data_IF_033770437476
#
_entry.id   IF_033770437476
#
_cell.length_a   1.000
_cell.length_b   1.000
_cell.length_c   1.000
_cell.angle_alpha   90.00
_cell.angle_beta   90.00
_cell.angle_gamma   90.00
#
_symmetry.space_group_name_H-M   'P 1'
#
loop_
_entity.id
_entity.type
_entity.pdbx_description
1 polymer ?
#
# COMPACT_ATOMS: atom_id res chain seq x y z
N UNK A 1 -12.91 -2.99 6.29
CA UNK A 1 -12.19 -4.00 6.70
C UNK A 1 -11.81 -3.27 8.03
N UNK A 2 -11.20 -3.36 9.20
CA UNK A 2 -11.54 -2.85 10.20
C UNK A 2 -10.37 -3.45 11.23
N UNK A 3 -9.61 -2.70 11.43
CA UNK A 3 -8.28 -2.95 12.03
C UNK A 3 -8.71 -2.88 13.90
N UNK A 4 -9.50 -1.99 14.39
CA UNK A 4 -9.45 -1.48 15.49
C UNK A 4 -9.31 -2.81 16.31
N UNK A 5 -10.73 -3.68 16.26
CA UNK A 5 -10.43 -4.42 17.74
C UNK A 5 -9.43 -5.66 17.53
N UNK A 6 -8.83 -5.97 16.32
CA UNK A 6 -8.06 -6.74 16.54
C UNK A 6 -6.22 -6.17 16.74
N UNK A 7 -6.43 -4.51 16.57
CA UNK A 7 -5.37 -4.25 17.06
C UNK A 7 -5.45 -3.99 18.79
N UNK A 8 -6.18 -3.36 18.82
CA UNK A 8 -6.55 -2.71 20.54
C UNK A 8 -6.69 -4.30 21.23
N UNK A 9 -6.92 -5.81 20.58
CA UNK A 9 -7.11 -7.22 21.45
C UNK A 9 -5.18 -7.24 21.55
N UNK A 10 -4.64 -7.33 20.91
CA UNK A 10 -2.95 -7.30 20.54
C UNK A 10 -2.77 -6.51 21.46
N UNK A 11 -2.73 -5.16 21.35
CA UNK A 11 -1.99 -4.19 22.60
C UNK A 11 -2.27 -4.62 24.10
N UNK A 12 -3.56 -5.22 24.10
CA UNK A 12 -3.86 -5.56 25.53
C UNK A 12 -2.88 -6.75 25.74
N UNK A 13 -3.17 -7.96 25.11
CA UNK A 13 -2.65 -8.98 25.29
C UNK A 13 -1.21 -9.28 25.34
N UNK A 14 -0.83 -8.16 24.37
CA UNK A 14 1.20 -8.48 23.98
C UNK A 14 1.44 -7.57 24.71
N UNK A 15 1.55 -6.16 24.73
CA UNK A 15 1.96 -5.05 25.81
C UNK A 15 1.61 -4.81 26.86
N UNK A 16 0.12 -5.45 27.51
CA UNK A 16 -0.53 -4.75 28.47
C UNK A 16 -0.63 -3.47 28.92
N UNK A 17 -1.10 -3.10 27.68
CA UNK A 17 -1.91 -1.48 27.80
C UNK A 17 -3.29 -1.90 27.16
N UNK A 18 -4.14 -0.29 27.72
CA UNK A 18 -5.40 -0.68 27.03
C UNK A 18 -5.59 0.18 26.08
N UNK A 19 -5.50 -1.00 24.99
CA UNK A 19 -6.07 -0.61 23.45
C UNK A 19 -6.52 0.55 23.08
N UNK A 20 -7.61 1.24 24.21
CA UNK A 20 -8.42 2.45 23.85
C UNK A 20 -7.80 3.83 23.67
N UNK A 21 -6.31 3.39 24.26
CA UNK A 21 -5.34 4.76 24.47
C UNK A 21 -4.95 5.20 23.17
N UNK A 22 -5.01 4.10 21.97
CA UNK A 22 -4.44 4.37 20.60
C UNK A 22 -6.10 4.58 19.60
N UNK A 23 -7.00 4.74 19.53
CA UNK A 23 -8.30 4.87 19.42
C UNK A 23 -8.11 6.08 18.26
N UNK A 24 -7.71 7.18 18.48
CA UNK A 24 -7.55 8.19 17.57
C UNK A 24 -5.97 7.92 16.47
N UNK A 25 -5.18 7.20 17.02
CA UNK A 25 -4.09 6.84 15.82
C UNK A 25 -4.36 5.60 15.13
N UNK A 26 -5.19 4.98 15.54
CA UNK A 26 -6.49 3.65 14.72
C UNK A 26 -7.28 4.30 13.79
N UNK A 27 -7.88 5.19 14.11
CA UNK A 27 -9.21 5.55 13.43
C UNK A 27 -7.89 6.83 12.45
N UNK A 28 -6.73 7.50 12.67
CA UNK A 28 -6.52 7.88 11.65
C UNK A 28 -5.62 6.87 10.51
N UNK A 29 -4.99 5.69 10.86
CA UNK A 29 -4.91 4.59 9.83
C UNK A 29 -5.43 4.44 8.92
N UNK A 30 -7.18 4.01 9.73
CA UNK A 30 -8.14 3.85 9.15
C UNK A 30 -8.58 4.77 7.95
N UNK A 31 -9.04 5.77 8.14
CA UNK A 31 -8.77 7.10 7.25
C UNK A 31 -7.57 7.11 6.01
N UNK A 32 -6.43 6.79 6.66
CA UNK A 32 -6.12 7.17 5.31
C UNK A 32 -6.04 5.72 4.64
N UNK A 33 -6.20 4.68 4.81
CA UNK A 33 -6.08 3.77 4.53
C UNK A 33 -7.97 3.54 3.67
N UNK A 34 -9.11 4.47 3.86
CA UNK A 34 -9.70 4.64 2.86
C UNK A 34 -9.85 5.52 2.01
N UNK A 35 -8.85 6.59 2.18
CA UNK A 35 -8.34 7.53 1.22
C UNK A 35 -7.72 6.74 0.24
N UNK A 36 -6.64 5.47 -0.12
CA UNK A 36 -5.61 5.09 -0.73
C UNK A 36 -7.07 4.30 -1.51
N UNK A 37 -8.36 3.92 -1.71
CA UNK A 37 -9.31 3.26 -2.32
C UNK A 37 -9.11 4.04 -3.22
N UNK A 38 -9.39 5.50 -3.64
CA UNK A 38 -9.97 6.18 -4.41
C UNK A 38 -8.89 7.29 -4.12
N UNK A 39 -7.56 7.11 -5.35
CA UNK A 39 -6.83 8.12 -5.03
C UNK A 39 -6.81 8.71 -6.08
N UNK A 40 -7.27 10.08 -6.19
CA UNK A 40 -7.03 11.12 -7.17
C UNK A 40 -5.64 10.87 -8.24
N UNK A 41 -6.36 11.05 -9.72
CA UNK A 41 -4.90 10.71 -10.82
C UNK A 41 -4.21 11.84 -11.05
N UNK A 42 -3.47 11.94 -9.81
CA UNK A 42 -1.98 13.27 -9.78
C UNK A 42 -1.39 12.95 -8.88
N UNK A 43 -0.26 13.84 -8.25
CA UNK A 43 0.98 13.90 -7.15
C UNK A 43 -0.21 13.51 -5.80
N UNK A 44 -0.97 14.38 -5.70
CA UNK A 44 -1.53 14.41 -4.09
C UNK A 44 -2.33 12.42 -4.21
N UNK A 45 -2.34 12.06 -5.13
CA UNK A 45 -3.12 10.87 -4.99
C UNK A 45 -1.98 9.63 -4.41
N UNK A 46 -0.78 9.79 -5.12
CA UNK A 46 0.39 9.49 -5.27
C UNK A 46 1.07 9.58 -3.48
N UNK A 47 0.61 10.77 -3.27
CA UNK A 47 1.34 11.09 -1.61
C UNK A 47 0.60 10.59 -1.01
N UNK A 48 -0.82 10.20 -0.87
CA UNK A 48 -1.96 9.75 -0.35
C UNK A 48 -1.30 8.12 -0.22
N UNK A 49 -0.93 7.45 -1.36
CA UNK A 49 -0.42 5.98 -1.27
C UNK A 49 0.86 5.72 -0.57
N UNK A 50 2.00 6.63 -0.98
CA UNK A 50 3.35 6.27 -0.57
C UNK A 50 3.01 6.63 1.16
N UNK A 51 2.38 7.60 1.31
CA UNK A 51 2.09 7.99 2.63
C UNK A 51 1.77 6.81 3.65
N UNK A 52 0.46 5.94 3.12
CA UNK A 52 0.06 4.46 3.72
C UNK A 52 1.23 3.87 3.86
N UNK A 53 1.21 3.47 2.79
CA UNK A 53 2.66 2.45 2.05
C UNK A 53 3.70 2.92 3.20
N UNK A 54 3.76 3.58 2.97
CA UNK A 54 5.21 4.61 4.45
C UNK A 54 5.38 3.46 6.28
N UNK A 55 3.84 3.63 6.48
CA UNK A 55 3.49 2.99 7.82
C UNK A 55 3.55 1.31 7.67
N UNK A 56 3.42 0.94 6.39
CA UNK A 56 3.24 -0.88 6.45
C UNK A 56 4.58 -1.53 7.38
N UNK A 57 6.10 -1.28 7.22
CA UNK A 57 6.96 -1.68 8.03
C UNK A 57 6.71 -1.92 9.35
N UNK A 58 6.12 -0.50 10.15
CA UNK A 58 5.80 -0.10 11.20
C UNK A 58 5.11 -1.21 11.73
N UNK A 59 3.48 -1.09 11.46
CA UNK A 59 2.21 -2.19 11.28
C UNK A 59 3.07 -3.50 11.17
N UNK A 60 3.59 -4.02 10.64
CA UNK A 60 4.36 -5.94 9.92
C UNK A 60 4.67 -6.11 11.14
N UNK A 61 5.96 -4.86 11.73
CA UNK A 61 7.21 -4.91 12.52
C UNK A 61 6.14 -4.96 14.42
N UNK A 62 5.24 -4.88 14.54
CA UNK A 62 4.90 -4.83 15.84
C UNK A 62 3.57 -5.92 15.87
N UNK A 63 2.67 -5.58 14.70
CA UNK A 63 1.64 -6.86 14.86
C UNK A 63 1.55 -7.55 14.39
N UNK A 64 2.32 -7.81 13.00
CA UNK A 64 2.52 -9.27 12.05
C UNK A 64 3.50 -9.70 11.98
N UNK A 65 3.38 -11.10 13.48
CA UNK A 65 4.58 -12.00 13.38
C UNK A 65 4.54 -12.95 13.08
N UNK A 66 5.51 -13.85 12.57
CA UNK A 66 5.44 -15.27 12.22
C UNK A 66 4.99 -16.23 12.61
N UNK A 67 5.04 -16.12 13.93
CA UNK A 67 4.30 -16.97 15.10
C UNK A 67 3.04 -16.76 15.37
N UNK A 68 2.11 -15.44 14.81
CA UNK A 68 0.89 -15.14 15.55
C UNK A 68 -0.32 -14.25 14.21
N UNK A 69 -0.86 -14.70 14.12
CA UNK A 69 -2.13 -14.11 13.09
C UNK A 69 -2.82 -13.66 13.99
N UNK A 70 -3.30 -11.91 13.14
CA UNK A 70 -3.38 -11.02 13.81
C UNK A 70 -5.00 -11.40 13.23
N UNK A 71 -5.76 -12.17 12.61
CA UNK A 71 -7.33 -12.37 12.20
C UNK A 71 -7.79 -11.60 10.99
N UNK A 72 -6.54 -10.57 11.08
CA UNK A 72 -6.88 -9.69 9.55
C UNK A 72 -6.84 -10.59 8.21
N UNK A 73 -8.27 -9.70 7.39
CA UNK A 73 -7.98 -10.63 5.69
C UNK A 73 -7.72 -9.36 5.07
N UNK A 74 -6.92 -9.02 3.98
CA UNK A 74 -6.71 -7.90 2.95
C UNK A 74 -7.34 -8.60 2.07
N UNK A 75 -8.26 -7.83 1.02
CA UNK A 75 -8.85 -8.63 -0.22
C UNK A 75 -8.66 -7.37 -0.71
N UNK A 76 -8.53 -7.68 -2.01
CA UNK A 76 -7.99 -6.84 -3.27
C UNK A 76 -8.64 -7.82 -4.35
N UNK A 77 -8.85 -6.78 -5.48
CA UNK A 77 -9.34 -7.39 -7.15
C UNK A 77 -8.33 -7.52 -7.88
N UNK A 78 -8.14 -8.88 -8.41
CA UNK A 78 -7.54 -8.41 -9.67
C UNK A 78 -7.79 -7.76 -10.85
N UNK A 79 -7.31 -7.10 -11.38
CA UNK A 79 -8.13 -5.76 -12.25
C UNK A 79 -8.09 -6.24 -13.85
N UNK A 80 -7.31 -7.39 -14.56
CA UNK A 80 -7.27 -7.90 -15.42
C UNK A 80 -9.27 -8.86 -15.51
N UNK A 81 -9.14 -9.09 -14.35
CA UNK A 81 -10.62 -10.74 -14.22
C UNK A 81 -11.67 -10.27 -13.22
N UNK A 82 -11.70 -9.22 -12.34
CA UNK A 82 -12.20 -8.71 -11.21
C UNK A 82 -12.49 -9.54 -10.24
N UNK A 83 -11.32 -11.03 -10.23
CA UNK A 83 -11.50 -11.98 -8.93
C UNK A 83 -11.33 -11.37 -7.63
N UNK A 84 -11.68 -11.51 -6.34
CA UNK A 84 -11.21 -11.23 -5.24
C UNK A 84 -10.02 -12.09 -4.92
N UNK A 85 -9.21 -11.65 -4.75
CA UNK A 85 -7.75 -11.87 -3.74
C UNK A 85 -7.65 -11.87 -2.49
N UNK A 86 -7.99 -12.87 -1.59
CA UNK A 86 -8.40 -12.51 -0.34
C UNK A 86 -6.94 -13.04 0.50
N UNK A 87 -6.30 -12.53 1.50
CA UNK A 87 -4.98 -13.41 2.38
C UNK A 87 -4.91 -12.83 4.05
N UNK A 88 -4.69 -13.63 4.25
CA UNK A 88 -4.07 -12.93 6.22
C UNK A 88 -2.50 -12.00 6.08
N UNK A 89 -2.58 -11.93 4.89
CA UNK A 89 -0.67 -11.64 4.94
C UNK A 89 -0.84 -9.69 4.50
N UNK A 90 0.33 -9.11 5.23
CA UNK A 90 0.27 -7.45 4.79
C UNK A 90 0.77 -7.20 3.56
N UNK A 91 1.55 -8.43 3.58
CA UNK A 91 2.02 -8.40 1.89
C UNK A 91 1.38 -8.27 0.27
N UNK A 92 -0.02 -8.61 1.16
CA UNK A 92 -0.96 -8.79 -0.15
C UNK A 92 -1.37 -7.29 -0.13
N UNK A 93 -1.42 -6.43 1.14
CA UNK A 93 -1.51 -4.71 0.91
C UNK A 93 -0.63 -3.98 0.35
N UNK A 94 0.48 -4.39 0.71
CA UNK A 94 1.87 -3.48 0.46
C UNK A 94 1.86 -3.91 -1.02
N UNK A 95 1.94 -4.70 -1.42
CA UNK A 95 1.91 -5.14 -2.97
C UNK A 95 1.06 -4.64 -4.11
N UNK A 96 -0.38 -4.82 -3.22
CA UNK A 96 -1.58 -4.19 -4.01
C UNK A 96 -1.37 -2.56 -3.98
N UNK A 97 -0.81 -1.70 -3.18
CA UNK A 97 -0.72 -0.20 -2.68
C UNK A 97 0.81 0.11 -3.72
N UNK A 98 1.75 -0.58 -3.63
CA UNK A 98 2.84 -0.72 -4.62
C UNK A 98 2.45 -0.46 -6.42
N UNK A 99 1.58 -1.89 -6.53
CA UNK A 99 1.11 -1.61 -7.57
C UNK A 99 0.04 -0.24 -8.23
N UNK A 100 -0.66 -0.35 -7.45
CA UNK A 100 -1.33 1.44 -7.60
C UNK A 100 -0.75 2.65 -7.67
N UNK A 101 0.41 2.80 -6.93
CA UNK A 101 1.41 3.90 -7.24
C UNK A 101 2.12 3.78 -8.69
N UNK A 102 2.56 2.45 -9.18
CA UNK A 102 2.95 2.33 -10.83
C UNK A 102 1.59 2.81 -11.52
N UNK A 103 0.48 2.16 -11.34
CA UNK A 103 -0.49 2.60 -11.86
C UNK A 103 -0.98 4.09 -11.95
N UNK A 104 -0.89 4.71 -11.35
CA UNK A 104 -0.85 6.22 -11.01
C UNK A 104 0.31 6.58 -12.00
N UNK A 105 1.50 6.32 -11.57
CA UNK A 105 2.60 7.43 -12.41
C UNK A 105 2.73 6.79 -13.88
N UNK A 106 1.98 5.39 -14.45
CA UNK A 106 1.63 5.58 -15.87
C UNK A 106 0.47 6.12 -16.50
N UNK A 107 -0.49 6.68 -15.97
CA UNK A 107 -1.80 7.33 -15.44
C UNK A 107 -0.90 8.52 -16.08
N UNK A 108 -0.63 9.53 -15.26
CA UNK A 108 0.27 10.50 -15.27
C UNK A 108 1.25 10.73 -16.04
N UNK A 109 2.38 9.99 -16.79
CA UNK A 109 3.01 10.06 -17.70
C UNK A 109 2.41 9.83 -18.89
N UNK A 110 1.08 9.11 -19.45
CA UNK A 110 0.26 9.08 -20.57
C UNK A 110 -0.56 10.86 -20.93
N UNK A 111 -0.60 11.61 -19.77
CA UNK A 111 -1.47 12.57 -20.12
C UNK A 111 -0.25 13.89 -20.64
N UNK A 112 0.82 13.45 -19.93
CA UNK A 112 1.64 15.18 -20.44
C UNK A 112 1.87 15.29 -21.54
N UNK A 113 1.69 16.82 -21.91
CA UNK A 113 2.12 17.37 -23.41
C UNK A 113 3.52 17.18 -23.68
N UNK A 114 3.77 15.57 -24.45
CA UNK A 114 4.82 15.07 -24.97
C UNK A 114 5.39 16.44 -26.50
N UNK A 115 4.57 17.28 -26.75
CA UNK A 115 4.78 17.70 -27.68
C UNK A 115 6.19 19.19 -27.46
N UNK A 116 6.04 19.69 -26.11
CA UNK A 116 6.95 20.26 -25.46
C UNK A 116 8.03 19.54 -24.69
N UNK A 117 9.28 20.34 -24.70
CA UNK A 117 10.45 19.47 -24.00
C UNK A 117 10.12 19.28 -22.95
N UNK A 118 9.69 19.98 -21.55
CA UNK A 118 8.66 19.90 -20.31
C UNK A 118 8.05 18.75 -20.24
N UNK A 119 7.13 18.89 -20.73
CA UNK A 119 5.69 17.94 -21.04
C UNK A 119 6.54 16.04 -21.08
N UNK A 120 7.71 16.26 -22.27
CA UNK A 120 8.21 15.12 -22.64
C UNK A 120 9.62 14.61 -21.61
N UNK A 121 9.81 15.43 -20.75
CA UNK A 121 10.82 15.26 -19.78
C UNK A 121 10.05 14.58 -18.34
N UNK A 122 8.64 15.37 -18.26
CA UNK A 122 7.93 14.94 -16.97
C UNK A 122 6.58 13.20 -17.53
N UNK A 123 6.61 12.98 -18.57
CA UNK A 123 6.38 11.66 -19.20
C UNK A 123 7.23 10.94 -18.76
N UNK A 124 8.29 11.20 -19.13
CA UNK A 124 9.90 10.43 -18.97
C UNK A 124 9.77 9.49 -17.44
N UNK A 125 10.06 11.03 -16.93
CA UNK A 125 10.14 11.06 -15.45
C UNK A 125 9.00 9.94 -14.88
N UNK A 126 7.88 10.30 -15.41
CA UNK A 126 6.55 9.23 -14.53
C UNK A 126 6.92 8.02 -15.19
N UNK A 127 7.09 7.80 -16.13
CA UNK A 127 7.43 6.28 -16.62
C UNK A 127 8.59 5.05 -15.89
N UNK A 128 9.83 5.93 -15.59
CA UNK A 128 10.57 5.62 -14.84
C UNK A 128 10.26 5.78 -13.25
N UNK A 129 9.58 6.52 -12.64
CA UNK A 129 8.78 5.72 -11.42
C UNK A 129 7.92 5.38 -11.55
N UNK A 130 7.20 4.56 -12.69
CA UNK A 130 5.89 3.58 -12.60
C UNK A 130 7.15 2.56 -12.40
N UNK A 131 8.17 2.30 -13.33
CA UNK A 131 8.65 1.17 -13.61
C UNK A 131 9.98 0.64 -11.98
N UNK A 132 9.71 1.93 -11.49
CA UNK A 132 10.51 1.09 -9.86
C UNK A 132 11.76 2.00 -9.87
N UNK A 133 12.09 2.84 -11.12
CA UNK A 133 12.90 3.39 -10.99
C UNK A 133 12.65 5.40 -9.84
N UNK A 134 13.33 5.11 -8.96
CA UNK A 134 13.03 6.19 -7.69
C UNK A 134 11.50 6.23 -6.97
N UNK A 135 10.52 4.98 -6.90
CA UNK A 135 9.40 5.09 -6.54
C UNK A 135 9.32 4.91 -5.05
N UNK A 136 9.93 4.68 -4.29
CA UNK A 136 10.29 4.80 -2.91
C UNK A 136 11.62 5.06 -2.25
N UNK A 137 11.65 5.95 -0.96
CA UNK A 137 13.02 5.41 -0.35
C UNK A 137 13.48 3.99 -0.71
N UNK A 138 14.16 3.73 -0.53
CA UNK A 138 15.55 2.28 -0.86
C UNK A 138 14.86 1.52 0.76
N UNK A 139 14.14 1.45 0.90
CA UNK A 139 13.64 0.15 2.21
C UNK A 139 13.54 -1.39 1.68
N UNK A 140 14.02 -2.09 2.50
CA UNK A 140 14.52 -3.82 2.63
C UNK A 140 13.10 -4.44 2.34
N UNK A 141 11.81 -4.10 2.36
CA UNK A 141 10.50 -4.65 2.11
C UNK A 141 10.53 -5.52 0.72
N UNK A 142 11.32 -5.16 -0.29
CA UNK A 142 10.95 -5.79 -1.87
C UNK A 142 11.98 -6.96 -1.73
N UNK A 143 13.11 -6.91 -0.56
CA UNK A 143 13.81 -8.41 -0.73
C UNK A 143 13.25 -9.25 0.39
N UNK A 144 12.26 -8.70 1.26
CA UNK A 144 11.63 -9.65 1.94
C UNK A 144 10.45 -10.09 1.00
N UNK A 145 9.72 -9.43 0.10
CA UNK A 145 8.53 -10.04 -0.01
C UNK A 145 8.83 -11.31 -1.20
N UNK A 146 7.98 -12.51 -0.33
CA UNK A 146 8.11 -13.76 -1.46
C UNK A 146 7.66 -13.41 -2.67
N UNK A 147 8.53 -14.30 -3.81
CA UNK A 147 8.03 -14.14 -5.11
C UNK A 147 6.48 -14.35 -5.67
N UNK A 148 6.02 -15.12 -4.45
CA UNK A 148 4.99 -15.30 -4.71
C UNK A 148 3.61 -14.09 -4.21
N UNK A 149 4.01 -13.31 -3.29
CA UNK A 149 3.62 -12.00 -3.14
C UNK A 149 3.61 -10.92 -4.41
N UNK A 150 4.75 -10.94 -5.03
CA UNK A 150 4.91 -10.17 -6.02
C UNK A 150 4.08 -10.38 -7.53
N UNK A 151 3.87 -12.46 -7.68
CA UNK A 151 3.17 -12.98 -8.60
C UNK A 151 1.60 -12.20 -8.13
N UNK A 152 1.24 -12.12 -7.24
CA UNK A 152 -0.03 -12.15 -6.92
C UNK A 152 -0.75 -10.49 -6.52
N UNK A 153 0.35 -9.74 -7.12
CA UNK A 153 -0.09 -8.78 -7.03
C UNK A 153 0.36 -8.22 -8.16
N UNK A 154 0.89 -8.33 -8.88
CA UNK A 154 0.97 -8.80 -11.01
C UNK A 154 -0.24 -9.04 -11.51
N UNK A 155 -1.61 -9.56 -10.66
CA UNK A 155 -2.22 -9.85 -10.86
C UNK A 155 -3.67 -8.30 -10.73
N UNK A 156 -3.45 -7.27 -9.64
CA UNK A 156 -4.31 -6.55 -9.20
C UNK A 156 -4.01 -5.45 -9.77
N UNK A 157 -4.66 -4.52 -10.60
CA UNK A 157 -4.83 -3.06 -10.89
C UNK A 157 -6.02 -2.05 -9.95
#
# INVERSE_FOLDING_TARGET
>A
MDFSVSFKDFILEHYSEDGSSFEEEIADLMDLRQACRTPSRNDAGIEILAKYFSHMPLLESRFFSATRQMGIFFTWYDSFTGVPVCQQNISLEKASILFNIGALYTQIGTRCNRQTGSGLQEAITAFQKAAGEDTLPSQPAVSHMAPYSLFSAMWVL
#
